data_IF_049975622088
#
_entry.id   IF_049975622088
#
_cell.length_a   1.000
_cell.length_b   1.000
_cell.length_c   1.000
_cell.angle_alpha   90.00
_cell.angle_beta   90.00
_cell.angle_gamma   90.00
#
_symmetry.space_group_name_H-M   'P 1'
#
loop_
_entity.id
_entity.type
_entity.pdbx_description
1 polymer ?
#
# COMPACT_ATOMS: atom_id res chain seq x y z
N UNK A 1 -0.92 -25.19 -33.16
CA UNK A 1 0.02 -24.42 -33.09
C UNK A 1 -0.04 -23.88 -31.33
N UNK A 2 0.80 -24.85 -30.10
CA UNK A 2 1.28 -24.19 -29.23
C UNK A 2 1.33 -22.40 -28.89
N UNK A 3 0.49 -21.86 -28.31
CA UNK A 3 0.54 -20.16 -28.08
C UNK A 3 1.83 -20.47 -26.59
N UNK A 4 2.74 -19.59 -26.99
CA UNK A 4 4.00 -19.69 -26.30
C UNK A 4 3.61 -18.43 -25.05
N UNK A 5 2.62 -17.68 -25.45
CA UNK A 5 2.08 -16.62 -24.63
C UNK A 5 2.48 -16.96 -22.65
N UNK A 6 3.62 -16.61 -22.13
CA UNK A 6 3.61 -16.74 -20.69
C UNK A 6 3.28 -15.56 -20.47
N UNK A 7 2.46 -15.69 -19.93
CA UNK A 7 2.23 -14.29 -19.02
C UNK A 7 2.53 -13.54 -18.41
N UNK A 8 3.21 -12.31 -18.46
CA UNK A 8 4.26 -11.55 -17.43
C UNK A 8 3.82 -11.21 -16.20
N UNK A 9 4.42 -11.73 -15.18
CA UNK A 9 3.70 -11.15 -13.81
C UNK A 9 4.05 -10.09 -13.33
N UNK A 10 3.33 -8.60 -13.64
CA UNK A 10 4.07 -7.69 -12.73
C UNK A 10 3.44 -7.60 -11.52
N UNK A 11 3.27 -8.39 -10.63
CA UNK A 11 2.71 -8.42 -9.37
C UNK A 11 3.58 -7.84 -8.31
N UNK A 12 4.95 -8.06 -8.92
CA UNK A 12 6.11 -7.36 -7.73
C UNK A 12 6.13 -5.88 -7.56
N UNK A 13 6.36 -5.58 -6.59
CA UNK A 13 6.63 -4.23 -6.32
C UNK A 13 7.65 -3.70 -6.97
N UNK A 14 7.84 -2.49 -7.56
CA UNK A 14 8.89 -2.00 -8.16
C UNK A 14 9.67 -1.08 -7.17
N UNK A 15 11.30 -1.04 -7.49
CA UNK A 15 12.04 -0.34 -6.35
C UNK A 15 11.50 1.14 -6.23
N UNK A 16 11.15 1.98 -7.00
CA UNK A 16 10.45 3.08 -7.54
C UNK A 16 9.46 2.61 -6.39
N UNK A 17 8.54 1.98 -6.50
CA UNK A 17 7.32 2.16 -5.45
C UNK A 17 7.56 1.51 -4.29
N UNK A 18 8.67 1.18 -3.58
CA UNK A 18 8.95 0.73 -2.45
C UNK A 18 9.91 2.20 -1.67
N UNK A 19 10.60 3.04 -2.71
CA UNK A 19 10.71 4.34 -2.55
C UNK A 19 9.86 5.60 -1.70
N UNK A 20 8.74 5.46 -3.04
CA UNK A 20 7.54 5.84 -2.65
C UNK A 20 6.85 5.53 -1.25
N UNK A 21 6.70 4.51 -0.68
CA UNK A 21 6.43 3.80 0.61
C UNK A 21 7.17 5.14 1.70
N UNK A 22 8.28 4.47 1.38
CA UNK A 22 9.47 4.83 2.27
C UNK A 22 9.44 6.19 2.42
N UNK A 23 9.20 6.99 1.63
CA UNK A 23 8.85 8.83 1.77
C UNK A 23 7.37 9.09 2.32
N UNK A 24 6.33 7.89 2.13
CA UNK A 24 5.41 8.39 2.79
C UNK A 24 5.50 8.16 4.25
N UNK A 25 6.36 7.20 4.64
CA UNK A 25 7.03 7.06 5.89
C UNK A 25 7.65 8.23 6.74
N UNK A 26 8.53 8.95 6.09
CA UNK A 26 9.13 10.15 6.40
C UNK A 26 8.42 11.23 6.49
N UNK A 27 7.32 11.18 5.49
CA UNK A 27 5.85 12.20 5.98
C UNK A 27 5.14 11.99 6.73
N UNK A 28 5.00 10.79 7.60
CA UNK A 28 4.13 10.40 8.52
C UNK A 28 5.25 10.97 9.81
N UNK A 29 6.63 10.79 9.85
CA UNK A 29 7.41 11.62 10.93
C UNK A 29 7.23 12.73 10.71
N UNK A 30 6.79 13.67 9.71
CA UNK A 30 7.01 14.87 9.83
C UNK A 30 5.78 15.81 10.33
N UNK A 31 4.86 14.70 10.56
CA UNK A 31 3.51 14.83 11.24
C UNK A 31 3.18 14.97 13.03
N UNK A 32 4.14 13.92 13.54
CA UNK A 32 5.01 13.83 14.53
C UNK A 32 4.10 12.00 15.02
N UNK A 33 3.76 11.27 13.96
CA UNK A 33 3.39 10.21 14.05
C UNK A 33 4.62 9.24 13.38
N UNK A 34 4.38 7.71 14.23
CA UNK A 34 4.92 6.61 13.64
C UNK A 34 4.38 5.94 13.21
N UNK A 35 5.41 5.35 12.00
CA UNK A 35 5.25 4.85 10.91
C UNK A 35 6.00 3.47 10.80
N UNK A 36 4.90 2.48 10.67
CA UNK A 36 5.56 1.17 9.80
C UNK A 36 4.97 0.36 8.47
N UNK A 37 5.55 -0.07 7.79
CA UNK A 37 5.49 -1.35 6.63
C UNK A 37 5.79 -2.59 7.05
N UNK A 38 4.90 -3.50 6.00
CA UNK A 38 5.48 -4.59 6.33
C UNK A 38 4.81 -5.66 4.79
N UNK A 39 5.46 -6.06 3.69
CA UNK A 39 5.80 -6.71 2.79
C UNK A 39 5.65 -7.80 2.70
N UNK A 40 4.54 -8.28 1.98
CA UNK A 40 4.33 -10.04 2.03
C UNK A 40 4.03 -10.35 0.74
N UNK A 41 5.18 -11.12 -0.47
CA UNK A 41 4.98 -11.06 -1.77
C UNK A 41 4.10 -12.51 -1.46
N UNK A 42 3.34 -12.96 -2.46
CA UNK A 42 2.20 -13.90 -2.86
C UNK A 42 2.19 -14.42 -4.06
N UNK A 43 1.71 -15.29 -4.74
CA UNK A 43 1.70 -15.73 -6.17
C UNK A 43 0.24 -15.05 -6.83
N UNK A 44 1.25 -14.28 -7.47
CA UNK A 44 0.33 -13.37 -8.61
C UNK A 44 -0.17 -12.07 -7.47
N UNK A 45 0.08 -11.53 -6.46
CA UNK A 45 0.04 -10.31 -5.54
C UNK A 45 1.56 -10.07 -4.65
N UNK A 46 1.47 -8.73 -5.01
CA UNK A 46 2.38 -8.29 -3.88
C UNK A 46 2.16 -7.25 -3.07
N UNK A 47 2.34 -7.18 -1.37
CA UNK A 47 0.96 -6.98 -0.56
C UNK A 47 2.35 -5.77 0.40
N UNK A 48 1.78 -4.78 0.67
CA UNK A 48 2.19 -3.84 1.79
C UNK A 48 1.46 -3.56 2.35
N UNK A 49 1.36 -3.78 3.92
CA UNK A 49 0.82 -2.99 5.21
C UNK A 49 1.27 -1.69 5.24
N UNK A 50 0.89 -1.20 5.62
CA UNK A 50 0.90 0.77 5.94
C UNK A 50 0.28 0.76 7.50
N UNK A 51 0.89 0.91 8.48
CA UNK A 51 0.29 1.27 9.84
C UNK A 51 0.94 2.70 9.77
N UNK A 52 0.01 3.57 10.50
CA UNK A 52 0.37 5.39 11.03
C UNK A 52 -0.37 5.20 12.76
N UNK A 53 0.01 5.68 13.52
CA UNK A 53 0.15 5.83 14.45
C UNK A 53 0.26 7.52 15.46
N UNK A 54 -0.59 7.84 16.31
CA UNK A 54 0.05 8.93 17.32
C UNK A 54 0.94 8.39 18.20
N UNK A 55 1.66 8.59 19.60
CA UNK A 55 2.12 8.29 20.50
C UNK A 55 1.28 7.93 21.50
N UNK A 56 0.07 8.36 21.12
CA UNK A 56 -1.18 8.61 22.51
C UNK A 56 -1.99 7.02 22.48
N UNK A 57 -3.22 7.13 23.26
CA UNK A 57 -4.06 6.10 23.39
C UNK A 57 -5.28 5.40 22.14
N UNK A 58 -4.93 6.76 21.39
CA UNK A 58 -5.78 6.42 19.83
C UNK A 58 -5.11 5.23 19.06
N UNK A 59 -6.30 4.30 18.65
CA UNK A 59 -5.67 3.45 18.07
C UNK A 59 -5.03 3.58 16.25
N UNK A 60 -4.07 2.97 15.91
CA UNK A 60 -3.48 3.04 15.08
C UNK A 60 -4.88 2.64 13.54
N UNK A 61 -4.00 3.84 12.54
CA UNK A 61 -4.23 3.49 11.31
C UNK A 61 -3.79 2.39 10.39
N UNK A 62 -4.53 1.53 9.89
CA UNK A 62 -3.49 0.28 8.96
C UNK A 62 -4.44 0.20 7.72
N UNK A 63 -3.48 0.07 6.69
CA UNK A 63 -4.25 0.00 5.23
C UNK A 63 -3.44 -0.83 4.47
N UNK A 64 -3.80 -1.73 3.12
CA UNK A 64 -3.22 -2.33 2.25
C UNK A 64 -2.65 -1.72 1.13
N UNK A 65 -1.84 -2.03 0.70
CA UNK A 65 -1.97 -1.43 -1.19
C UNK A 65 -1.38 -2.76 -1.47
N UNK A 66 -2.28 -3.89 -2.87
CA UNK A 66 -1.49 -5.01 -3.32
C UNK A 66 -1.54 -4.39 -4.70
N UNK A 67 -0.29 -5.07 -5.03
CA UNK A 67 0.16 -4.91 -6.86
C UNK A 67 -0.55 -6.20 -7.45
N UNK A 68 -0.78 -6.48 -8.23
CA UNK A 68 -1.90 -7.40 -9.00
C UNK A 68 -1.34 -7.76 -10.25
N UNK A 69 -1.20 -8.84 -10.44
CA UNK A 69 -0.71 -9.30 -12.19
C UNK A 69 -0.45 -8.68 -13.48
N UNK A 70 -1.57 -8.00 -13.33
CA UNK A 70 -1.76 -7.27 -14.78
C UNK A 70 -1.45 -5.67 -14.17
N UNK A 71 -0.55 -5.27 -12.85
CA UNK A 71 -0.02 -4.19 -12.92
C UNK A 71 -0.63 -2.67 -11.93
N UNK A 72 -1.97 -2.86 -11.97
CA UNK A 72 -3.10 -2.19 -11.11
C UNK A 72 -2.53 -2.25 -10.04
N UNK A 73 -2.81 -1.36 -9.02
CA UNK A 73 -2.28 -1.19 -7.59
C UNK A 73 -4.46 -1.09 -7.03
N UNK A 74 -4.14 -1.62 -6.13
CA UNK A 74 -6.03 -1.83 -5.03
C UNK A 74 -5.24 -1.56 -3.68
N UNK A 75 -6.32 -0.38 -3.32
CA UNK A 75 -5.91 -0.07 -1.70
C UNK A 75 -7.10 -0.57 -1.02
N UNK A 76 -7.06 -1.09 0.49
CA UNK A 76 -7.79 -1.67 0.78
C UNK A 76 -7.66 -1.34 2.46
N UNK A 77 -8.64 -1.26 3.00
CA UNK A 77 -8.82 -1.10 5.08
C UNK A 77 -7.70 -2.51 5.25
N UNK A 78 -6.76 -2.29 6.09
CA UNK A 78 -5.69 -3.09 7.04
C UNK A 78 -6.58 -4.37 7.44
N UNK A 79 -7.98 -3.91 7.62
CA UNK A 79 -8.75 -5.55 8.44
C UNK A 79 -8.97 -6.00 7.45
N UNK A 80 -8.97 -6.33 6.29
CA UNK A 80 -9.50 -6.86 4.96
C UNK A 80 -10.67 -6.68 4.54
N UNK A 81 -11.90 -5.59 5.01
CA UNK A 81 -13.18 -5.62 4.69
C UNK A 81 -13.54 -4.72 3.39
N UNK A 82 -13.14 -3.89 3.10
CA UNK A 82 -13.26 -3.12 2.29
C UNK A 82 -12.01 -2.40 1.22
N UNK A 83 -12.47 -2.69 -0.19
CA UNK A 83 -11.30 -2.05 -0.86
C UNK A 83 -12.17 -0.58 -1.42
N UNK A 84 -11.37 0.58 -1.20
CA UNK A 84 -11.11 1.90 -0.82
C UNK A 84 -10.85 2.58 -2.22
N UNK A 85 -9.97 2.23 -3.38
CA UNK A 85 -9.71 2.59 -4.42
C UNK A 85 -9.11 0.93 -5.36
N UNK A 86 -9.17 1.29 -6.39
CA UNK A 86 -8.37 0.92 -7.77
C UNK A 86 -7.75 1.51 -8.29
N UNK A 87 -6.19 1.54 -9.03
CA UNK A 87 -5.44 2.31 -9.58
C UNK A 87 -4.58 1.91 -10.40
N UNK A 88 -4.02 3.16 -11.33
CA UNK A 88 -3.13 2.37 -12.09
C UNK A 88 -1.47 2.77 -11.91
N UNK A 89 -1.50 3.61 -10.81
CA UNK A 89 0.17 4.32 -10.07
C UNK A 89 0.24 3.78 -9.00
N UNK A 90 0.51 3.72 -7.65
CA UNK A 90 0.96 3.67 -6.49
C UNK A 90 0.54 4.73 -6.10
N UNK A 91 1.18 6.18 -6.76
CA UNK A 91 0.63 7.73 -6.04
C UNK A 91 -0.88 7.68 -5.98
N UNK A 92 -1.78 7.08 -6.72
CA UNK A 92 -3.28 7.31 -6.88
C UNK A 92 -3.37 6.58 -5.78
N UNK A 93 -3.02 5.11 -5.65
CA UNK A 93 -3.76 4.37 -4.34
C UNK A 93 -2.95 5.06 -3.03
N UNK A 94 -2.00 5.24 -2.94
CA UNK A 94 -1.33 6.14 -1.80
C UNK A 94 -2.43 7.39 -1.35
N UNK A 95 -2.79 8.66 -2.61
CA UNK A 95 -3.51 9.63 -2.60
C UNK A 95 -4.97 9.58 -1.99
N UNK A 96 -5.68 7.64 -2.35
CA UNK A 96 -6.74 7.83 -1.60
C UNK A 96 -6.72 7.25 -0.23
N UNK A 97 -5.35 7.15 0.68
CA UNK A 97 -5.34 6.61 1.81
C UNK A 97 -6.38 7.73 2.78
N UNK A 98 -7.15 7.20 3.86
CA UNK A 98 -7.98 8.51 4.33
C UNK A 98 -7.26 9.39 5.71
N UNK A 99 -7.61 10.46 5.80
CA UNK A 99 -6.93 11.20 6.77
C UNK A 99 -6.64 10.68 8.08
N UNK A 100 -7.26 9.65 8.35
CA UNK A 100 -6.96 9.13 9.56
C UNK A 100 -5.49 8.78 10.04
N UNK A 101 -5.24 8.43 8.65
CA UNK A 101 -3.48 7.63 8.18
C UNK A 101 -2.89 8.90 9.10
N UNK A 102 -3.16 10.61 8.36
CA UNK A 102 -2.35 11.39 8.62
C UNK A 102 -2.47 12.13 9.74
N UNK A 103 -3.78 12.52 10.51
CA UNK A 103 -4.09 13.47 11.26
C UNK A 103 -4.74 12.14 12.60
N UNK A 104 -4.81 12.61 13.95
CA UNK A 104 -6.03 12.29 14.99
C UNK A 104 -7.14 12.84 15.28
N UNK A 105 -7.79 12.60 15.09
CA UNK A 105 -8.85 12.92 15.27
C UNK A 105 -9.34 13.03 17.08
#
# INVERSE_FOLDING_TARGET
MSDNLVPLDLSAFSRADLEKIRALGEKQRLLYRWFRSERKTESGCDRVFLYSGSRGRTPYASYCVTRHRDGHYELRDGRGGRTLTTARTLDEAIGAIPDDFYYSN
#
